data_IF_701666280844
#
_entry.id   IF_701666280844
#
_cell.length_a   1.000
_cell.length_b   1.000
_cell.length_c   1.000
_cell.angle_alpha   90.00
_cell.angle_beta   90.00
_cell.angle_gamma   90.00
#
_symmetry.space_group_name_H-M   'P 1'
#
loop_
_entity.id
_entity.type
_entity.pdbx_description
1 polymer ?
#
# COMPACT_ATOMS: atom_id res chain seq x y z
N UNK A 1 14.54 -2.49 -2.82
CA UNK A 1 13.85 -1.64 -3.97
C UNK A 1 14.10 -0.51 -3.93
N UNK A 2 13.90 0.68 -3.49
CA UNK A 2 13.70 1.91 -3.06
C UNK A 2 15.32 2.54 -3.38
N UNK A 3 16.66 2.14 -2.45
CA UNK A 3 17.81 2.43 -3.11
C UNK A 3 18.33 1.76 -4.33
N UNK A 4 17.88 0.51 -4.71
CA UNK A 4 17.98 0.47 -6.35
C UNK A 4 17.48 1.72 -7.16
N UNK A 5 16.56 2.09 -6.67
CA UNK A 5 15.95 3.16 -7.68
C UNK A 5 16.89 4.15 -7.52
N UNK A 6 17.01 4.46 -6.53
CA UNK A 6 17.86 5.96 -6.21
C UNK A 6 18.98 5.95 -6.95
N UNK A 7 19.61 4.59 -7.08
CA UNK A 7 21.20 4.23 -7.97
C UNK A 7 20.82 4.54 -9.20
N UNK A 8 19.70 4.08 -9.47
CA UNK A 8 19.45 3.94 -10.98
C UNK A 8 19.24 5.50 -11.65
N UNK A 9 18.62 6.34 -10.81
CA UNK A 9 18.18 7.71 -10.88
C UNK A 9 18.88 8.67 -11.38
N UNK A 10 20.34 8.36 -10.56
CA UNK A 10 21.64 9.16 -10.88
C UNK A 10 21.64 10.74 -10.26
N UNK A 11 21.07 10.80 -9.30
CA UNK A 11 21.00 12.16 -8.39
C UNK A 11 19.98 12.83 -8.35
N UNK A 12 18.48 12.09 -8.99
CA UNK A 12 17.13 12.26 -10.03
C UNK A 12 16.81 11.88 -8.25
N UNK A 13 15.65 12.97 -7.55
CA UNK A 13 14.84 12.42 -6.86
C UNK A 13 13.88 11.18 -7.14
N UNK A 14 13.73 10.31 -6.02
CA UNK A 14 13.29 9.51 -5.75
C UNK A 14 11.98 9.20 -5.25
N UNK A 15 10.96 9.13 -5.52
CA UNK A 15 9.28 9.01 -5.05
C UNK A 15 8.81 7.84 -4.89
N UNK A 16 7.98 7.37 -3.96
CA UNK A 16 7.48 6.08 -4.11
C UNK A 16 5.92 6.69 -4.56
N UNK A 17 5.52 6.47 -6.01
CA UNK A 17 4.29 6.94 -6.31
C UNK A 17 3.05 5.73 -5.68
N UNK A 18 3.17 4.67 -5.52
CA UNK A 18 2.50 3.52 -5.13
C UNK A 18 2.87 2.82 -4.39
N UNK A 19 2.48 2.29 -3.21
CA UNK A 19 2.57 1.62 -1.97
C UNK A 19 1.38 1.69 -1.34
N UNK A 20 1.35 -0.36 -0.54
CA UNK A 20 -0.36 -0.75 0.08
C UNK A 20 -0.08 -2.07 0.09
N UNK A 21 -1.22 -2.52 1.14
CA UNK A 21 -0.77 -3.86 1.22
C UNK A 21 -2.87 -4.37 2.32
N UNK A 22 -3.98 -4.93 0.75
CA UNK A 22 -5.01 -5.29 1.13
C UNK A 22 -5.34 -5.98 2.25
N UNK A 23 -6.64 -5.80 2.73
CA UNK A 23 -7.42 -6.45 4.03
C UNK A 23 -8.00 -7.43 3.64
N UNK A 24 -8.20 -7.72 2.79
CA UNK A 24 -9.02 -9.28 1.98
C UNK A 24 -8.45 -9.46 0.67
N UNK A 25 -8.90 -10.12 0.14
CA UNK A 25 -8.91 -11.07 -1.03
C UNK A 25 -7.86 -12.35 -1.01
N UNK A 26 -7.51 -13.22 -2.36
CA UNK A 26 -7.02 -14.10 -1.94
C UNK A 26 -4.99 -13.97 -1.52
N UNK A 27 -4.36 -15.12 -0.75
CA UNK A 27 -2.87 -14.73 -0.83
C UNK A 27 -2.06 -14.63 -1.71
N UNK A 28 -0.95 -14.05 -2.30
CA UNK A 28 -0.25 -13.96 -3.02
C UNK A 28 0.44 -14.63 -2.72
N UNK A 29 1.03 -15.91 -2.90
CA UNK A 29 1.75 -16.96 -1.99
C UNK A 29 2.24 -16.49 -0.82
N UNK A 30 3.31 -15.97 -0.02
CA UNK A 30 3.39 -15.75 1.60
C UNK A 30 2.67 -14.60 1.61
N UNK A 31 2.45 -13.92 0.40
CA UNK A 31 1.71 -11.97 1.11
C UNK A 31 0.31 -12.42 1.45
N UNK A 32 -0.10 -12.33 2.42
CA UNK A 32 -1.79 -12.83 3.21
C UNK A 32 -2.06 -11.23 3.55
N UNK A 33 -3.70 -11.14 2.90
CA UNK A 33 -4.43 -10.42 3.13
C UNK A 33 -4.96 -10.33 4.48
N UNK A 34 -4.46 -9.54 5.56
CA UNK A 34 -5.76 -9.37 6.48
C UNK A 34 -5.37 -8.03 7.23
N UNK A 35 -6.50 -7.71 7.94
CA UNK A 35 -6.54 -6.40 9.35
C UNK A 35 -5.03 -6.04 9.94
N UNK A 36 -4.35 -7.23 10.18
CA UNK A 36 -2.97 -7.25 11.23
C UNK A 36 -1.51 -7.08 9.70
N UNK A 37 -1.87 -7.64 8.73
CA UNK A 37 -0.44 -7.35 7.71
C UNK A 37 -0.98 -6.43 7.18
N UNK A 38 -2.15 -6.03 6.79
CA UNK A 38 -2.39 -4.19 6.11
C UNK A 38 -2.10 -3.09 7.03
N UNK A 39 -1.91 -3.17 8.60
CA UNK A 39 -1.75 -2.16 9.62
C UNK A 39 -0.24 -2.73 9.58
N UNK A 40 -0.10 -3.88 10.18
CA UNK A 40 1.69 -3.51 10.16
C UNK A 40 2.31 -2.63 8.66
N UNK A 41 1.91 -3.48 7.54
CA UNK A 41 2.35 -2.64 6.65
C UNK A 41 2.43 -1.02 6.66
N UNK A 42 1.54 -0.25 7.06
CA UNK A 42 1.02 0.82 6.89
C UNK A 42 1.90 1.49 7.59
N UNK A 43 1.60 0.89 9.16
CA UNK A 43 2.63 1.63 9.77
C UNK A 43 4.46 1.62 9.77
N UNK A 44 4.61 0.29 8.75
CA UNK A 44 6.39 0.09 8.87
C UNK A 44 6.60 0.89 7.16
N UNK A 45 5.75 0.89 6.73
CA UNK A 45 5.95 1.23 5.63
C UNK A 45 6.09 3.15 5.70
N UNK A 46 5.72 4.03 6.81
CA UNK A 46 5.56 5.27 7.34
C UNK A 46 6.26 5.70 8.41
N UNK A 47 7.23 4.85 8.99
CA UNK A 47 7.92 4.42 10.04
C UNK A 47 9.48 4.63 9.14
N UNK A 48 9.47 3.70 8.22
CA UNK A 48 10.30 3.48 7.53
C UNK A 48 11.12 5.23 6.72
N UNK A 49 9.60 5.43 6.10
CA UNK A 49 9.85 7.04 4.79
C UNK A 49 10.08 7.59 6.01
N UNK A 50 9.81 7.79 6.91
CA UNK A 50 9.93 9.01 7.88
C UNK A 50 11.39 8.98 8.67
N UNK A 51 11.89 7.93 8.69
CA UNK A 51 13.73 7.89 9.47
C UNK A 51 14.55 8.12 8.17
N UNK A 52 14.22 7.27 7.03
CA UNK A 52 14.97 7.59 5.64
C UNK A 52 14.56 8.68 4.92
N UNK A 53 13.44 9.72 5.23
CA UNK A 53 13.38 11.17 4.22
C UNK A 53 12.51 10.89 3.38
N UNK A 54 11.91 10.05 2.79
CA UNK A 54 11.19 9.58 1.53
C UNK A 54 9.61 9.45 1.31
N UNK A 55 9.56 10.28 0.34
CA UNK A 55 8.22 10.98 -0.04
C UNK A 55 7.41 9.88 -0.25
N UNK A 56 6.01 9.33 0.01
CA UNK A 56 5.41 8.32 -0.34
C UNK A 56 3.79 8.69 -0.22
N UNK A 57 3.35 7.98 -1.57
CA UNK A 57 1.64 8.57 -1.84
C UNK A 57 1.64 6.75 -1.69
N UNK A 58 0.83 6.50 -0.22
CA UNK A 58 0.39 5.38 -0.04
C UNK A 58 -1.18 5.18 -0.22
N UNK A 59 -1.13 3.60 -1.58
CA UNK A 59 -2.28 3.18 -1.99
C UNK A 59 -3.06 2.33 -1.13
N UNK A 60 -3.79 3.05 -0.77
CA UNK A 60 -4.91 3.75 -1.00
C UNK A 60 -6.14 4.53 -0.21
N UNK A 61 -6.83 5.62 -0.22
CA UNK A 61 -7.39 6.19 0.35
C UNK A 61 -9.04 5.34 0.74
N UNK A 62 -9.55 4.79 -0.60
CA UNK A 62 -10.55 4.39 -0.56
C UNK A 62 -10.68 3.03 -0.88
N UNK A 63 -11.66 2.07 -0.57
CA UNK A 63 -11.82 0.84 -0.77
C UNK A 63 -12.16 1.07 -2.93
N UNK A 64 -12.08 0.18 -3.24
CA UNK A 64 -12.40 0.63 -4.98
C UNK A 64 -12.91 -0.71 -5.65
N UNK A 65 -14.20 -0.82 -5.41
CA UNK A 65 -14.87 -2.33 -5.90
C UNK A 65 -15.13 -2.38 -7.34
N UNK A 66 -15.43 -1.35 -7.94
CA UNK A 66 -14.81 -1.48 -9.37
C UNK A 66 -13.49 -2.35 -9.90
N UNK A 67 -12.73 -2.36 -9.05
CA UNK A 67 -11.34 -3.15 -9.67
C UNK A 67 -11.35 -4.55 -9.81
N UNK A 68 -12.18 -4.88 -8.79
CA UNK A 68 -12.26 -6.18 -9.10
C UNK A 68 -12.11 -7.49 -10.73
N UNK A 69 -12.47 -6.68 -11.41
CA UNK A 69 -12.63 -7.12 -12.94
C UNK A 69 -11.37 -7.22 -13.54
N UNK A 70 -10.53 -6.09 -13.33
CA UNK A 70 -8.71 -6.13 -14.07
C UNK A 70 -7.97 -6.28 -12.87
N UNK A 71 -8.09 -6.42 -11.36
CA UNK A 71 -6.96 -6.71 -10.74
C UNK A 71 -7.39 -8.20 -9.90
N UNK A 72 -8.60 -8.76 -10.06
CA UNK A 72 -8.90 -10.06 -9.14
C UNK A 72 -9.55 -9.39 -7.62
N UNK A 73 -9.80 -10.65 -6.85
CA UNK A 73 -10.30 -10.45 -5.67
C UNK A 73 -9.80 -9.42 -4.72
N UNK A 74 -8.11 -9.52 -4.71
CA UNK A 74 -7.74 -8.16 -3.85
C UNK A 74 -7.63 -6.74 -4.08
N UNK A 75 -7.91 -6.60 -5.44
CA UNK A 75 -8.38 -4.96 -6.01
C UNK A 75 -9.40 -4.15 -5.70
N UNK A 76 -10.21 -4.52 -4.62
CA UNK A 76 -11.39 -3.82 -4.13
C UNK A 76 -10.60 -3.54 -2.64
N UNK A 77 -10.01 -4.15 -2.04
CA UNK A 77 -9.70 -3.62 -0.69
C UNK A 77 -8.14 -2.79 0.00
N UNK A 78 -7.67 -2.25 -0.45
CA UNK A 78 -6.40 -1.19 -0.40
C UNK A 78 -6.83 0.05 0.28
N UNK A 79 -7.58 0.36 0.21
CA UNK A 79 -8.45 1.34 1.26
C UNK A 79 -8.02 1.30 2.85
N UNK A 80 -7.57 3.08 2.89
CA UNK A 80 -7.67 2.81 4.41
C UNK A 80 -9.23 2.88 5.17
N UNK A 81 -10.34 3.44 4.40
CA UNK A 81 -11.26 3.33 4.52
C UNK A 81 -11.95 2.92 3.40
N UNK A 82 -13.44 2.00 4.19
CA UNK A 82 -14.20 1.65 3.35
C UNK A 82 -14.66 2.53 2.04
N UNK A 83 -15.56 1.69 0.85
CA UNK A 83 -16.27 2.65 0.11
C UNK A 83 -17.52 4.06 0.54
N UNK A 84 -17.69 3.51 2.25
CA UNK A 84 -18.53 4.48 3.03
C UNK A 84 -17.72 5.62 3.18
N UNK A 85 -16.57 5.38 3.50
CA UNK A 85 -15.91 6.11 3.97
C UNK A 85 -15.88 6.28 5.79
N UNK A 86 -15.56 5.14 6.18
CA UNK A 86 -15.48 4.60 7.41
C UNK A 86 -14.29 4.02 7.80
N UNK A 87 -13.72 4.25 8.85
CA UNK A 87 -11.93 4.16 8.89
C UNK A 87 -12.41 2.50 9.03
N UNK A 88 -11.56 1.37 8.33
CA UNK A 88 -11.19 0.19 8.39
C UNK A 88 -10.08 0.12 9.64
N UNK A 89 -9.44 0.55 9.86
CA UNK A 89 -8.62 0.04 11.45
C UNK A 89 -8.41 1.17 12.41
N UNK A 90 -8.87 0.60 13.45
CA UNK A 90 -9.06 1.24 14.76
C UNK A 90 -8.00 0.42 15.86
#
# INVERSE_FOLDING_TARGET
MYQTAVSAGRGKKVIVTETGWPNLGSAERAAVPSYENAMRYFINTYTWAAAEQVEVFYFSSFDELWKVGAEGDVGAYWGLWDIDGNLKYR
#
